data_IF_680807108073
#
_entry.id   IF_680807108073
#
_cell.length_a   1.000
_cell.length_b   1.000
_cell.length_c   1.000
_cell.angle_alpha   90.00
_cell.angle_beta   90.00
_cell.angle_gamma   90.00
#
_symmetry.space_group_name_H-M   'P 1'
#
loop_
_entity.id
_entity.type
_entity.pdbx_description
1 polymer ?
#
# COMPACT_ATOMS: atom_id res chain seq x y z
N UNK A 1 -5.25 2.18 -24.00
CA UNK A 1 -3.84 1.80 -25.15
C UNK A 1 -2.67 2.20 -24.55
N UNK A 2 -1.58 1.63 -24.67
CA UNK A 2 -0.36 1.45 -24.28
C UNK A 2 0.32 1.64 -26.24
N UNK A 3 1.10 2.60 -26.39
CA UNK A 3 1.28 3.21 -27.45
C UNK A 3 2.87 3.59 -27.24
N UNK A 4 3.57 3.02 -27.86
CA UNK A 4 5.19 2.83 -27.54
C UNK A 4 5.63 3.63 -29.10
N UNK A 5 6.33 4.58 -28.52
CA UNK A 5 6.98 6.05 -29.52
C UNK A 5 8.16 5.95 -29.83
N UNK A 6 8.86 5.77 -30.98
CA UNK A 6 10.58 5.69 -31.25
C UNK A 6 10.55 7.30 -30.87
N UNK A 7 11.53 7.52 -29.88
CA UNK A 7 12.48 8.86 -29.93
C UNK A 7 13.18 9.30 -30.06
N UNK A 8 13.63 10.63 -30.64
CA UNK A 8 14.94 11.23 -31.33
C UNK A 8 15.35 11.24 -29.88
N UNK A 9 16.64 10.99 -29.52
CA UNK A 9 17.24 11.21 -28.50
C UNK A 9 18.65 12.44 -28.91
N UNK A 10 19.10 13.23 -28.37
CA UNK A 10 20.36 14.24 -28.92
C UNK A 10 20.96 14.56 -27.66
N UNK A 11 22.32 13.78 -27.90
CA UNK A 11 23.09 14.15 -26.41
C UNK A 11 24.09 15.15 -26.56
N UNK A 12 23.96 16.22 -25.52
CA UNK A 12 23.91 17.33 -25.57
C UNK A 12 25.18 17.08 -23.81
N UNK A 13 26.70 17.01 -23.94
CA UNK A 13 27.21 16.40 -23.14
C UNK A 13 27.39 15.57 -22.05
N UNK A 14 26.97 15.34 -21.30
CA UNK A 14 26.64 14.74 -20.57
C UNK A 14 24.74 13.95 -20.32
N UNK A 15 24.27 15.07 -20.65
CA UNK A 15 22.71 14.88 -20.14
C UNK A 15 21.71 14.29 -21.94
N UNK A 16 20.71 13.66 -21.75
CA UNK A 16 20.28 12.90 -22.80
C UNK A 16 19.04 14.16 -23.03
N UNK A 17 18.72 14.40 -23.94
CA UNK A 17 17.79 15.73 -24.38
C UNK A 17 17.03 14.45 -25.13
N UNK A 18 15.65 14.16 -25.08
CA UNK A 18 13.90 13.74 -25.38
C UNK A 18 13.53 14.76 -25.75
N UNK A 19 12.90 14.72 -27.27
CA UNK A 19 12.17 15.26 -27.73
C UNK A 19 10.49 14.61 -28.14
N UNK A 20 9.82 15.22 -27.12
CA UNK A 20 8.53 14.12 -26.74
C UNK A 20 7.66 14.52 -28.38
N UNK A 21 6.87 14.66 -29.06
CA UNK A 21 6.01 15.74 -29.68
C UNK A 21 5.09 15.87 -29.14
N UNK A 22 4.52 17.28 -28.91
CA UNK A 22 3.74 18.05 -28.75
C UNK A 22 1.98 17.94 -29.09
N UNK A 23 1.33 16.59 -28.34
CA UNK A 23 0.08 16.67 -28.45
C UNK A 23 -1.03 16.98 -27.60
N UNK A 24 -1.51 18.29 -28.51
CA UNK A 24 -2.26 19.36 -27.33
C UNK A 24 -3.81 18.83 -27.03
N UNK A 25 -4.46 17.58 -26.85
CA UNK A 25 -5.48 17.23 -26.75
C UNK A 25 -5.83 16.23 -25.63
N UNK A 26 -4.64 15.55 -25.07
CA UNK A 26 -4.86 14.48 -24.14
C UNK A 26 -4.08 14.56 -22.96
N UNK A 27 -3.84 14.29 -21.78
CA UNK A 27 -3.06 14.43 -20.61
C UNK A 27 -2.79 13.15 -20.81
N UNK A 28 -1.30 13.20 -20.79
CA UNK A 28 -0.78 11.83 -21.18
C UNK A 28 0.66 11.91 -19.73
N UNK A 29 0.72 10.35 -19.47
CA UNK A 29 2.30 9.65 -18.75
C UNK A 29 2.28 8.82 -19.48
N UNK A 30 4.06 9.41 -19.45
CA UNK A 30 5.18 8.96 -20.04
C UNK A 30 6.20 8.18 -18.92
N UNK A 31 5.85 7.08 -19.33
CA UNK A 31 7.47 6.09 -18.53
C UNK A 31 8.46 5.86 -19.31
N UNK A 32 9.61 6.51 -18.76
CA UNK A 32 10.65 6.03 -19.61
C UNK A 32 11.21 4.81 -18.93
N UNK A 33 12.17 4.20 -20.29
CA UNK A 33 12.71 2.75 -18.90
C UNK A 33 14.27 2.90 -20.42
N UNK A 34 15.01 3.50 -19.38
CA UNK A 34 16.67 3.36 -19.90
C UNK A 34 17.54 2.30 -19.66
N UNK A 35 17.41 1.22 -20.84
CA UNK A 35 18.27 -0.08 -20.58
C UNK A 35 19.82 0.10 -21.09
N UNK A 36 20.82 -0.49 -20.17
CA UNK A 36 22.41 -0.56 -20.93
C UNK A 36 22.52 -2.01 -21.78
N UNK A 37 23.91 -1.77 -22.57
CA UNK A 37 23.55 -3.35 -23.49
C UNK A 37 23.86 -4.44 -22.94
N UNK A 38 23.85 -4.16 -21.60
CA UNK A 38 23.88 -5.97 -21.23
C UNK A 38 22.54 -6.42 -20.51
N UNK A 39 21.63 -5.17 -20.56
CA UNK A 39 20.24 -5.49 -20.38
C UNK A 39 20.13 -4.99 -19.06
N UNK A 40 20.68 -4.24 -18.01
CA UNK A 40 20.13 -3.41 -17.03
C UNK A 40 19.54 -2.77 -16.95
N UNK A 41 18.59 -2.73 -16.31
CA UNK A 41 16.87 -1.56 -16.79
C UNK A 41 17.47 -0.66 -15.50
N UNK A 42 17.81 0.86 -15.61
CA UNK A 42 17.34 1.86 -14.97
C UNK A 42 15.94 1.83 -14.05
N UNK A 43 15.96 2.43 -12.32
CA UNK A 43 14.28 2.81 -12.20
C UNK A 43 13.52 3.06 -13.38
N UNK A 44 12.30 3.30 -13.76
CA UNK A 44 11.47 3.81 -14.59
C UNK A 44 11.26 5.28 -14.21
N UNK A 45 11.40 6.36 -14.65
CA UNK A 45 11.40 7.68 -14.35
C UNK A 45 9.95 7.90 -15.15
N UNK A 46 9.23 8.70 -14.49
CA UNK A 46 6.96 9.03 -15.16
C UNK A 46 7.78 10.92 -15.26
N UNK A 47 7.39 10.70 -16.62
CA UNK A 47 6.63 12.39 -16.32
C UNK A 47 5.30 12.36 -17.04
N UNK A 48 4.42 13.48 -16.97
CA UNK A 48 2.86 13.70 -17.35
C UNK A 48 3.20 15.45 -17.55
N UNK A 49 2.44 15.62 -18.84
CA UNK A 49 1.87 16.72 -19.08
C UNK A 49 0.53 16.76 -18.63
N UNK A 50 0.09 17.07 -17.72
CA UNK A 50 -0.80 16.73 -16.84
C UNK A 50 -1.06 18.51 -16.09
N UNK A 51 -1.53 19.34 -16.60
CA UNK A 51 -1.91 20.56 -16.55
C UNK A 51 -3.03 21.16 -16.34
N UNK A 52 -4.22 19.81 -15.49
CA UNK A 52 -5.14 20.27 -14.68
C UNK A 52 -4.71 19.68 -13.49
N UNK A 53 -4.38 19.66 -12.11
CA UNK A 53 -4.29 19.41 -10.95
C UNK A 53 -5.84 19.11 -10.98
N UNK A 54 -6.46 17.74 -11.04
CA UNK A 54 -7.37 17.91 -9.94
C UNK A 54 -7.12 17.80 -8.25
N UNK A 55 -8.04 18.56 -8.08
CA UNK A 55 -7.64 18.70 -6.53
C UNK A 55 -7.37 17.55 -5.72
N UNK A 56 -6.71 17.71 -4.69
CA UNK A 56 -6.60 16.85 -3.80
C UNK A 56 -7.60 16.08 -3.10
N UNK A 57 -8.90 16.76 -3.22
CA UNK A 57 -10.29 16.78 -2.68
C UNK A 57 -10.63 15.34 -3.69
N UNK A 58 -10.81 15.57 -4.94
CA UNK A 58 -10.98 14.49 -5.74
C UNK A 58 -10.50 13.07 -6.42
N UNK A 59 -9.76 13.39 -5.43
CA UNK A 59 -8.47 11.51 -5.25
C UNK A 59 -9.52 10.46 -4.26
N UNK A 60 -9.13 9.46 -4.81
CA UNK A 60 -10.07 8.42 -3.61
C UNK A 60 -8.48 7.58 -3.35
N UNK A 61 -7.97 7.95 -1.75
CA UNK A 61 -6.79 6.54 -2.21
C UNK A 61 -7.44 5.13 -1.56
N UNK A 62 -6.73 4.27 -1.68
CA UNK A 62 -7.30 2.83 -1.64
C UNK A 62 -5.54 2.35 -0.73
N UNK A 63 -6.03 1.64 0.24
CA UNK A 63 -4.75 1.31 0.94
C UNK A 63 -4.77 -0.33 1.08
N UNK A 64 -3.69 -0.49 0.41
CA UNK A 64 -3.29 -2.13 0.61
C UNK A 64 -1.97 -2.55 1.40
N UNK A 65 -1.84 -3.29 1.91
CA UNK A 65 -1.12 -4.17 2.84
C UNK A 65 -0.45 -4.86 2.55
N UNK A 66 1.04 -4.83 2.05
CA UNK A 66 1.88 -5.93 1.54
C UNK A 66 2.69 -6.33 2.62
N UNK A 67 2.45 -7.30 2.73
CA UNK A 67 3.63 -8.33 4.13
C UNK A 67 4.56 -8.89 3.54
N UNK A 68 6.11 -8.72 4.05
CA UNK A 68 7.11 -9.26 3.96
C UNK A 68 7.77 -10.14 5.67
N UNK A 69 8.56 -10.63 5.39
CA UNK A 69 9.07 -11.64 6.45
C UNK A 69 9.98 -10.80 7.64
N UNK A 70 10.32 -9.26 7.45
CA UNK A 70 10.43 -8.41 8.15
C UNK A 70 9.79 -7.34 8.87
N UNK A 71 8.17 -7.74 7.81
CA UNK A 71 7.60 -6.23 8.22
C UNK A 71 6.37 -5.85 7.08
N UNK A 72 5.74 -4.86 7.32
CA UNK A 72 4.66 -4.43 6.35
C UNK A 72 4.85 -3.23 5.42
N UNK A 73 4.42 -3.08 4.46
CA UNK A 73 4.93 -2.04 3.65
C UNK A 73 3.23 -1.66 3.22
N UNK A 74 2.81 0.01 3.40
CA UNK A 74 1.37 0.28 3.07
C UNK A 74 1.50 0.91 1.91
N UNK A 75 0.98 0.21 0.54
CA UNK A 75 0.83 0.85 -0.72
C UNK A 75 -0.49 1.36 -0.79
N UNK A 76 -0.24 2.65 -0.97
CA UNK A 76 -1.75 3.53 -1.50
C UNK A 76 -1.59 3.90 -3.12
N UNK A 77 -3.06 3.44 -3.14
CA UNK A 77 -3.45 3.69 -4.82
C UNK A 77 -4.10 4.84 -4.67
N UNK A 78 -4.19 5.42 -5.60
CA UNK A 78 -4.85 6.87 -6.05
C UNK A 78 -5.60 6.04 -7.56
N UNK A 79 -7.16 6.86 -7.58
CA UNK A 79 -7.54 6.33 -8.92
C UNK A 79 -7.65 7.43 -9.77
N UNK A 80 -6.61 8.30 -9.37
CA UNK A 80 -6.12 9.09 -10.25
C UNK A 80 -4.79 10.10 -9.68
N UNK A 81 -4.38 10.57 -10.73
CA UNK A 81 -2.40 10.99 -10.61
C UNK A 81 -3.34 12.53 -9.50
N UNK A 82 -2.38 12.57 -8.70
CA UNK A 82 -2.33 13.71 -8.22
C UNK A 82 -0.98 14.19 -7.44
N UNK A 83 -0.95 15.57 -7.88
CA UNK A 83 0.36 16.21 -7.72
C UNK A 83 0.63 16.33 -6.24
N UNK A 84 0.90 15.63 -5.38
CA UNK A 84 1.47 15.99 -3.65
C UNK A 84 2.43 15.82 -3.03
N UNK A 85 2.21 15.84 -1.76
CA UNK A 85 3.01 14.63 -0.63
C UNK A 85 1.54 13.59 -0.50
N UNK A 86 1.98 12.45 0.21
CA UNK A 86 1.32 11.70 1.13
C UNK A 86 1.67 11.37 2.15
N UNK A 87 1.58 11.36 3.11
CA UNK A 87 1.37 10.68 4.58
C UNK A 87 1.23 10.17 5.09
N UNK A 88 1.83 8.78 5.87
CA UNK A 88 0.85 7.81 6.44
C UNK A 88 1.00 8.33 8.03
N UNK A 89 0.02 7.85 8.77
CA UNK A 89 -0.40 8.02 9.96
C UNK A 89 -0.75 6.71 10.83
N UNK A 90 0.10 6.31 11.61
CA UNK A 90 -0.63 5.06 12.27
C UNK A 90 -1.05 5.83 13.72
N UNK A 91 -2.02 5.21 13.93
CA UNK A 91 -3.06 5.84 14.99
C UNK A 91 -3.52 5.04 16.10
N UNK A 92 -3.86 5.10 17.46
CA UNK A 92 -4.97 4.38 17.98
C UNK A 92 -5.54 6.53 18.58
N UNK A 93 -6.79 5.90 19.62
CA UNK A 93 -7.61 6.91 20.12
C UNK A 93 -6.84 8.41 20.88
N UNK A 94 -5.58 7.82 20.94
CA UNK A 94 -4.37 8.49 21.80
C UNK A 94 -3.51 9.32 21.14
N UNK A 95 -3.03 8.18 20.52
CA UNK A 95 -1.32 8.25 20.07
C UNK A 95 -1.26 8.64 18.43
N UNK A 96 -0.86 9.24 17.65
CA UNK A 96 -0.67 9.32 16.37
C UNK A 96 1.09 9.02 15.78
N UNK A 97 1.55 8.15 15.40
CA UNK A 97 2.86 8.31 14.51
C UNK A 97 2.82 8.30 13.37
N UNK A 98 3.23 9.14 12.63
CA UNK A 98 3.58 9.85 11.10
C UNK A 98 4.78 8.96 10.64
N UNK A 99 4.49 8.52 9.13
CA UNK A 99 5.42 7.81 8.22
C UNK A 99 5.72 8.94 7.11
N UNK A 100 6.74 9.11 6.39
CA UNK A 100 6.77 9.29 4.66
C UNK A 100 6.76 8.09 4.08
N UNK A 101 5.73 8.40 2.70
CA UNK A 101 5.53 7.58 2.22
C UNK A 101 6.36 8.33 0.71
N UNK A 102 7.22 7.36 -0.11
CA UNK A 102 7.29 7.66 -1.61
C UNK A 102 6.69 7.55 -3.03
N UNK A 103 6.84 7.87 -3.59
CA UNK A 103 5.85 8.30 -5.21
C UNK A 103 6.64 7.69 -5.60
N UNK A 104 6.21 5.88 -6.08
CA UNK A 104 6.81 5.21 -6.79
C UNK A 104 6.06 5.01 -8.26
N UNK A 105 5.22 5.11 -8.20
CA UNK A 105 4.49 5.75 -9.72
C UNK A 105 3.16 6.73 -9.55
N UNK A 106 2.63 6.98 -10.82
CA UNK A 106 2.21 8.57 -10.59
C UNK A 106 0.50 8.53 -9.67
N UNK A 107 0.03 6.97 -9.64
CA UNK A 107 -1.05 6.97 -8.78
C UNK A 107 -0.38 6.13 -7.43
N UNK A 108 0.67 5.88 -7.42
CA UNK A 108 0.80 4.94 -6.18
C UNK A 108 2.55 5.21 -5.14
N UNK A 109 1.48 5.52 -4.38
CA UNK A 109 3.13 5.65 -2.48
C UNK A 109 3.04 4.17 -1.93
N UNK A 110 4.45 4.16 -1.99
CA UNK A 110 4.61 2.90 -0.96
C UNK A 110 5.35 3.42 0.23
N UNK A 111 4.93 3.07 1.34
CA UNK A 111 5.91 3.69 2.76
C UNK A 111 7.07 2.71 2.80
N UNK A 112 8.14 3.03 3.43
CA UNK A 112 8.78 2.50 3.92
C UNK A 112 8.60 0.96 4.97
N UNK A 113 9.33 0.01 5.23
CA UNK A 113 8.86 -1.42 5.54
C UNK A 113 8.77 -0.49 6.95
N UNK A 114 7.83 -1.11 7.66
CA UNK A 114 7.43 -1.02 9.20
C UNK A 114 7.33 -2.21 9.74
N UNK A 115 8.93 -2.53 11.21
CA UNK A 115 8.65 -3.79 11.57
C UNK A 115 7.24 -3.86 12.72
N UNK A 116 7.22 -4.99 12.34
CA UNK A 116 5.65 -5.69 13.61
C UNK A 116 5.29 -4.80 14.51
N UNK A 117 6.37 -4.41 15.50
CA UNK A 117 6.13 -3.92 16.72
C UNK A 117 6.04 -2.30 16.77
N UNK A 118 6.18 -1.83 15.53
CA UNK A 118 5.82 -0.55 15.01
C UNK A 118 3.62 -0.56 15.24
N UNK A 119 3.41 -1.86 15.24
CA UNK A 119 2.09 -1.79 14.46
C UNK A 119 1.62 -2.33 15.78
N UNK A 120 2.01 -2.23 16.81
CA UNK A 120 1.39 -2.53 18.02
C UNK A 120 0.42 -1.36 18.25
N UNK A 121 -1.09 -1.89 18.80
CA UNK A 121 -1.96 -0.94 19.43
C UNK A 121 -2.79 0.30 18.21
N UNK A 122 -2.09 -0.08 17.33
CA UNK A 122 -2.69 0.56 16.19
C UNK A 122 -4.34 0.28 15.60
N UNK A 123 -5.10 0.95 15.47
CA UNK A 123 -6.66 1.16 15.64
C UNK A 123 -6.94 1.37 13.85
N UNK A 124 -5.94 2.60 13.67
CA UNK A 124 -6.29 3.52 12.23
C UNK A 124 -5.08 3.39 11.39
N UNK A 125 -5.12 3.48 10.28
CA UNK A 125 -4.52 4.42 8.97
C UNK A 125 -4.96 5.31 8.76
N UNK A 126 -4.37 6.69 8.54
CA UNK A 126 -4.77 7.81 8.51
C UNK A 126 -3.79 8.19 7.11
N UNK A 127 -4.25 8.36 5.52
CA UNK A 127 -3.40 8.53 4.38
C UNK A 127 -3.94 10.14 4.29
N UNK A 128 -2.99 10.98 5.09
CA UNK A 128 -3.00 12.58 4.49
C UNK A 128 -2.35 12.78 2.90
N UNK A 129 -3.48 13.63 2.30
CA UNK A 129 -2.83 13.92 0.57
C UNK A 129 -2.52 15.50 0.95
N UNK A 130 -1.57 16.07 0.26
CA UNK A 130 -1.48 17.55 0.45
C UNK A 130 -0.61 17.74 -0.28
N UNK A 131 -1.43 18.78 -0.82
CA UNK A 131 -0.56 20.04 -1.93
C UNK A 131 -0.40 21.40 -1.17
N UNK A 132 0.24 22.03 -1.78
CA UNK A 132 0.77 23.32 -1.66
C UNK A 132 -0.69 24.33 -1.00
N UNK A 133 -1.91 24.04 -1.36
CA UNK A 133 -3.27 24.59 -0.68
C UNK A 133 -4.41 24.05 -0.22
N UNK A 134 -4.12 22.63 -0.47
CA UNK A 134 -5.53 21.48 0.04
C UNK A 134 -4.67 20.58 0.91
N UNK A 135 -5.09 19.94 2.25
CA UNK A 135 -4.80 18.74 2.51
C UNK A 135 -6.07 18.13 2.64
N UNK A 136 -5.97 16.53 2.42
CA UNK A 136 -6.80 15.73 2.59
C UNK A 136 -6.53 14.21 3.52
N UNK A 137 -7.45 13.99 4.67
CA UNK A 137 -6.99 13.12 5.71
C UNK A 137 -8.19 11.93 5.37
N UNK A 138 -8.01 10.76 4.78
CA UNK A 138 -8.70 9.86 4.51
C UNK A 138 -8.16 8.22 5.58
N UNK A 139 -9.00 8.18 6.27
CA UNK A 139 -9.30 7.15 7.43
C UNK A 139 -9.31 6.01 7.04
N UNK A 140 -8.46 4.69 7.56
CA UNK A 140 -8.70 3.23 7.03
C UNK A 140 -8.84 2.44 8.84
N UNK A 141 -9.81 1.72 8.56
CA UNK A 141 -9.48 0.95 9.80
C UNK A 141 -8.69 -0.44 9.55
N UNK A 142 -7.17 -0.11 10.33
CA UNK A 142 -6.33 -1.51 10.68
C UNK A 142 -6.60 -1.82 11.91
N UNK A 143 -6.56 -3.08 12.59
CA UNK A 143 -6.36 -3.32 13.47
C UNK A 143 -5.59 -4.63 13.89
N UNK A 144 -4.22 -4.45 13.66
CA UNK A 144 -3.39 -5.92 13.69
C UNK A 144 -3.51 -6.10 15.17
N UNK A 145 -2.82 -7.36 15.44
CA UNK A 145 -2.32 -7.64 16.51
C UNK A 145 -0.52 -8.06 16.19
N UNK A 146 0.57 -7.66 17.25
CA UNK A 146 1.69 -8.27 17.20
C UNK A 146 1.94 -9.57 17.81
N UNK A 147 2.15 -10.96 17.05
CA UNK A 147 2.61 -12.34 17.71
C UNK A 147 3.91 -12.25 17.93
N UNK A 148 4.29 -12.17 19.08
CA UNK A 148 5.37 -12.79 19.44
C UNK A 148 5.95 -14.15 19.90
N UNK A 149 6.93 -14.59 19.37
CA UNK A 149 7.56 -16.20 19.70
C UNK A 149 7.45 -16.97 21.08
N UNK A 150 7.22 -15.46 22.06
CA UNK A 150 7.31 -16.10 23.57
C UNK A 150 5.98 -15.55 24.06
N UNK A 151 5.10 -15.23 23.75
CA UNK A 151 4.23 -14.38 24.52
C UNK A 151 2.90 -15.18 23.97
N UNK A 152 1.89 -14.84 24.81
CA UNK A 152 -0.17 -15.36 23.77
C UNK A 152 -0.05 -13.57 23.48
N UNK A 153 -0.73 -13.60 22.26
CA UNK A 153 -1.49 -12.67 21.75
C UNK A 153 -2.87 -12.83 21.77
N UNK A 154 -3.97 -12.22 21.76
CA UNK A 154 -5.66 -12.22 21.19
C UNK A 154 -5.57 -10.99 20.00
N UNK A 155 -5.71 -11.16 19.31
CA UNK A 155 -6.05 -10.83 17.88
C UNK A 155 -7.85 -10.86 17.33
N UNK A 156 -7.97 -9.51 17.66
CA UNK A 156 -10.05 -9.07 17.01
C UNK A 156 -9.82 -9.07 15.54
N UNK A 157 -11.09 -8.96 15.24
CA UNK A 157 -11.67 -8.78 13.90
C UNK A 157 -12.16 -7.39 13.89
N UNK A 158 -12.04 -6.64 13.07
CA UNK A 158 -12.19 -5.15 13.15
C UNK A 158 -14.06 -4.68 13.32
N UNK A 159 -14.80 -6.02 13.32
CA UNK A 159 -16.09 -5.76 13.61
C UNK A 159 -16.56 -6.65 15.03
N UNK A 160 -15.37 -7.14 15.64
CA UNK A 160 -15.15 -7.91 16.79
C UNK A 160 -16.24 -8.66 16.93
N UNK A 161 -16.53 -9.42 16.00
CA UNK A 161 -17.09 -10.85 15.63
C UNK A 161 -16.22 -12.00 16.20
N UNK A 162 -15.10 -11.76 15.20
CA UNK A 162 -14.06 -12.64 15.63
C UNK A 162 -12.71 -12.20 16.29
N UNK A 163 -12.40 -13.69 16.72
CA UNK A 163 -10.97 -13.59 17.25
C UNK A 163 -10.19 -14.62 17.54
N UNK A 164 -8.77 -14.47 17.68
CA UNK A 164 -7.80 -15.81 17.33
C UNK A 164 -6.84 -15.47 18.35
N UNK A 165 -6.61 -16.19 19.17
CA UNK A 165 -5.32 -16.46 20.49
C UNK A 165 -4.13 -17.03 19.59
N UNK A 166 -2.81 -16.39 19.54
CA UNK A 166 -1.64 -16.99 19.39
C UNK A 166 -1.23 -17.72 21.08
N UNK A 167 -0.79 -18.51 20.59
CA UNK A 167 0.17 -19.09 21.83
C UNK A 167 1.77 -19.04 21.88
N UNK A 168 2.45 -18.57 22.80
CA UNK A 168 3.80 -19.20 22.95
C UNK A 168 4.05 -20.44 21.76
N UNK A 169 5.01 -19.86 20.75
CA UNK A 169 5.47 -20.67 19.85
C UNK A 169 5.11 -20.81 18.78
N UNK A 170 4.18 -19.88 18.37
CA UNK A 170 2.45 -20.06 16.99
C UNK A 170 3.31 -19.74 16.01
N UNK A 171 4.47 -18.42 16.49
CA UNK A 171 5.24 -17.75 15.07
C UNK A 171 6.89 -17.96 15.65
N UNK A 172 7.00 -17.65 14.37
CA UNK A 172 8.88 -18.05 14.04
C UNK A 172 9.58 -16.45 14.44
N UNK A 173 9.00 -15.45 14.47
CA UNK A 173 9.40 -14.14 14.81
C UNK A 173 7.78 -13.57 14.82
N UNK A 174 8.72 -12.07 15.67
CA UNK A 174 7.60 -11.10 15.71
C UNK A 174 6.78 -11.11 14.55
N UNK A 175 5.73 -11.45 14.13
CA UNK A 175 4.93 -10.93 13.23
C UNK A 175 3.11 -10.01 13.26
N UNK A 176 2.99 -9.40 12.23
CA UNK A 176 2.03 -8.71 12.47
C UNK A 176 0.80 -9.42 12.22
N UNK A 177 -0.33 -9.85 12.46
CA UNK A 177 -1.68 -10.81 12.02
C UNK A 177 -2.55 -9.69 12.30
N UNK A 178 -3.52 -9.63 11.47
CA UNK A 178 -5.29 -9.27 11.59
C UNK A 178 -6.02 -10.00 10.97
N UNK A 179 -7.06 -9.78 11.44
CA UNK A 179 -8.71 -10.60 10.72
C UNK A 179 -9.38 -9.66 9.86
N UNK A 180 -9.53 -10.62 8.54
CA UNK A 180 -10.93 -9.30 7.56
C UNK A 180 -11.79 -10.42 7.32
N UNK A 181 -13.11 -9.59 7.30
CA UNK A 181 -14.07 -10.20 7.14
C UNK A 181 -14.14 -10.26 5.47
N UNK A 182 -14.47 -11.07 4.99
CA UNK A 182 -14.74 -11.70 3.47
C UNK A 182 -16.11 -11.34 2.80
N UNK A 183 -16.19 -10.54 2.19
CA UNK A 183 -17.86 -10.55 1.68
C UNK A 183 -17.95 -11.34 0.41
N UNK A 184 -17.00 -11.79 -0.01
CA UNK A 184 -17.15 -12.65 -1.20
C UNK A 184 -16.74 -13.83 -0.84
N UNK A 185 -17.80 -14.97 -0.21
CA UNK A 185 -16.54 -16.79 -0.31
C UNK A 185 -17.43 -17.35 -1.45
N UNK A 186 -17.11 -18.43 -1.52
CA UNK A 186 -17.77 -19.21 -2.17
C UNK A 186 -18.83 -20.17 -1.92
N UNK A 187 -19.96 -20.26 -2.24
CA UNK A 187 -21.48 -21.16 -1.74
C UNK A 187 -21.33 -22.21 -1.18
N UNK A 188 -21.60 -22.24 -0.52
CA UNK A 188 -21.46 -23.48 0.61
C UNK A 188 -22.59 -24.64 -0.46
N UNK A 189 -21.67 -25.92 -0.85
CA UNK A 189 -22.45 -26.64 -1.74
C UNK A 189 -23.71 -27.43 -0.76
N UNK A 190 -24.76 -27.45 -0.89
CA UNK A 190 -25.61 -28.12 0.06
C UNK A 190 -26.12 -27.41 1.59
N UNK A 191 -25.69 -26.18 1.03
CA UNK A 191 -25.63 -25.17 2.91
C UNK A 191 -25.81 -23.84 2.38
N UNK A 192 -25.81 -23.48 3.80
CA UNK A 192 -25.98 -21.83 3.88
C UNK A 192 -24.85 -21.70 5.05
N UNK A 193 -24.52 -20.04 5.01
CA UNK A 193 -23.42 -19.79 5.97
C UNK A 193 -24.20 -19.19 7.01
N UNK A 194 -24.33 -19.80 8.67
CA UNK A 194 -24.42 -19.16 9.46
C UNK A 194 -23.90 -17.90 10.12
N UNK A 195 -22.45 -17.84 9.70
CA UNK A 195 -22.09 -16.81 9.99
C UNK A 195 -20.99 -16.03 8.55
N UNK A 196 -20.42 -14.45 9.30
CA UNK A 196 -19.41 -14.19 8.22
C UNK A 196 -18.25 -14.87 8.37
N UNK A 197 -17.48 -14.99 7.17
CA UNK A 197 -16.43 -15.56 7.13
C UNK A 197 -15.57 -14.64 7.31
N UNK A 198 -14.26 -15.13 7.72
CA UNK A 198 -13.37 -14.48 8.22
C UNK A 198 -11.80 -15.12 7.28
N UNK A 199 -11.10 -13.97 7.21
CA UNK A 199 -9.73 -14.52 6.24
C UNK A 199 -8.67 -14.35 7.46
N UNK A 200 -7.70 -14.92 7.78
CA UNK A 200 -6.41 -14.44 8.64
C UNK A 200 -5.05 -14.05 7.65
N UNK A 201 -4.80 -12.69 7.89
CA UNK A 201 -4.02 -12.49 7.35
C UNK A 201 -2.16 -12.17 8.03
N UNK A 202 -1.40 -12.31 7.66
CA UNK A 202 -1.16 -13.10 6.31
C UNK A 202 -1.61 -14.42 6.09
N UNK A 203 -1.80 -14.71 5.22
CA UNK A 203 -2.66 -15.97 5.11
C UNK A 203 -1.30 -17.44 4.41
N UNK A 204 -0.47 -16.54 3.61
CA UNK A 204 0.61 -17.75 2.95
C UNK A 204 1.85 -17.62 4.51
N UNK A 205 1.72 -16.83 5.49
CA UNK A 205 2.70 -17.39 6.61
C UNK A 205 2.60 -18.52 7.10
N UNK A 206 4.09 -19.06 7.28
CA UNK A 206 3.65 -20.68 7.90
C UNK A 206 4.16 -20.23 9.27
N UNK A 207 3.22 -20.94 9.97
CA UNK A 207 3.04 -20.76 11.61
C UNK A 207 3.57 -22.22 11.93
N UNK A 208 4.40 -22.07 13.42
CA UNK A 208 4.91 -23.11 13.79
C UNK A 208 4.49 -23.91 14.60
N UNK A 209 3.00 -23.32 15.50
CA UNK A 209 2.03 -24.02 15.67
C UNK A 209 -0.07 -23.54 15.43
N UNK A 210 -0.44 -24.65 15.92
CA UNK A 210 -1.51 -23.79 15.90
C UNK A 210 -1.95 -22.26 16.52
N UNK A 211 -2.97 -21.84 15.99
CA UNK A 211 -4.10 -21.07 16.74
C UNK A 211 -5.17 -22.02 17.69
N UNK A 212 -5.35 -21.39 18.28
CA UNK A 212 -6.77 -21.44 19.57
C UNK A 212 -7.50 -20.28 19.31
#
# INVERSE_FOLDING_TARGET
DEQVFTISTQKRGKNLELLIPAQTSKNRIFQFIATNQIGAIALPFHWSNYNSLKTVLDVNPKLDIVHTEGGIFFQIEMDQYAKGEATLKLSNDNIFKSYPVSQIQPTVFLSDMLPPKTLEDVKYVDVALTNEKLSRETRFNFMPGVAEPNTKTVIVSKDMNCSIQTLPNTVYSSTAIWIEKVDKHAPVKNGYHLSSVYQLQPFDRVLKNEFR
#
